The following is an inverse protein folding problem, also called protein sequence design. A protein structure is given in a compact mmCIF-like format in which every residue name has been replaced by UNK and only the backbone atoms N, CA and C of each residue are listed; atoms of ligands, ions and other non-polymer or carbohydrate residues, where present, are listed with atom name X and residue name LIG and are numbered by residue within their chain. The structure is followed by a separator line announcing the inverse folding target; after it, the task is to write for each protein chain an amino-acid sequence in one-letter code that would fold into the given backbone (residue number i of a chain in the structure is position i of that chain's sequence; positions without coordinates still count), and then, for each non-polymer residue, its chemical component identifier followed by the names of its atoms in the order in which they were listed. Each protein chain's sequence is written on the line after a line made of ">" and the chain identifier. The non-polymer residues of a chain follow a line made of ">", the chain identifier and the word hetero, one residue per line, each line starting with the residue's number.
data_IF_386383791004
#
_entry.id   IF_386383791004
#
_cell.length_a   1.000
_cell.length_b   1.000
_cell.length_c   1.000
_cell.angle_alpha   90.00
_cell.angle_beta   90.00
_cell.angle_gamma   90.00
#
_symmetry.space_group_name_H-M   'P 1'
#
loop_
_entity.id
_entity.type
_entity.pdbx_description
1 polymer ?
#
# COMPACT_ATOMS: atom_id res chain seq x y z
N UNK A 1 19.27 5.36 6.43
CA UNK A 1 18.42 4.87 4.65
C UNK A 1 20.37 4.92 4.02
N UNK A 2 20.25 3.93 3.55
CA UNK A 2 21.95 3.56 2.69
C UNK A 2 21.73 2.83 1.33
N UNK A 3 22.70 3.19 0.39
CA UNK A 3 22.90 2.79 -0.74
C UNK A 3 23.51 1.64 -0.29
N UNK A 4 23.64 0.98 -1.43
CA UNK A 4 24.72 -0.57 -1.06
C UNK A 4 26.09 -0.26 -0.58
N UNK A 5 26.97 0.95 -0.99
CA UNK A 5 27.92 1.23 -0.72
C UNK A 5 28.35 2.17 0.75
N UNK A 6 26.91 2.05 1.35
CA UNK A 6 27.27 2.58 2.71
C UNK A 6 26.85 4.34 2.72
N UNK A 7 26.36 4.98 1.22
CA UNK A 7 26.66 6.10 1.34
C UNK A 7 24.85 6.79 1.70
N UNK A 8 24.74 7.59 2.80
CA UNK A 8 23.35 7.58 3.23
C UNK A 8 23.05 9.28 2.19
N UNK A 9 21.87 9.02 1.59
CA UNK A 9 21.32 9.68 0.46
C UNK A 9 20.06 10.88 0.93
N UNK A 10 19.59 10.21 1.92
CA UNK A 10 18.13 11.24 1.91
C UNK A 10 18.19 12.75 2.47
N UNK A 11 19.79 13.79 3.17
CA UNK A 11 19.98 14.52 3.16
C UNK A 11 20.05 15.19 1.63
N UNK A 12 20.31 14.59 0.47
CA UNK A 12 20.30 14.73 -0.60
C UNK A 12 18.92 15.51 -1.58
N UNK A 13 17.55 15.39 -0.35
CA UNK A 13 16.41 15.59 -1.00
C UNK A 13 15.67 15.87 0.05
N UNK A 14 15.72 16.08 1.78
CA UNK A 14 14.68 17.11 2.22
C UNK A 14 15.93 17.25 3.89
N UNK A 15 15.74 18.41 4.36
CA UNK A 15 16.76 18.95 4.88
C UNK A 15 16.56 17.79 6.34
N UNK A 16 15.20 17.11 6.49
CA UNK A 16 15.18 16.34 7.58
C UNK A 16 15.42 14.65 7.66
N UNK A 17 16.21 14.82 6.33
CA UNK A 17 16.75 13.34 5.87
C UNK A 17 15.64 11.92 6.09
N UNK A 18 15.96 11.19 7.36
CA UNK A 18 14.78 9.91 7.63
C UNK A 18 13.51 10.60 7.79
N UNK A 19 13.66 11.37 9.02
CA UNK A 19 12.26 11.48 9.85
C UNK A 19 11.47 12.81 8.34
N UNK A 20 11.72 13.12 7.49
CA UNK A 20 11.05 13.62 5.87
C UNK A 20 9.08 13.01 6.25
N UNK A 21 8.52 13.55 5.72
CA UNK A 21 7.00 12.91 5.69
C UNK A 21 7.63 11.81 4.77
N UNK A 22 6.39 10.60 4.92
CA UNK A 22 6.70 9.43 4.45
C UNK A 22 6.66 9.02 2.65
N UNK A 23 5.86 9.36 1.79
CA UNK A 23 5.86 9.97 0.93
C UNK A 23 7.30 11.06 0.20
N UNK A 24 7.84 11.91 0.65
CA UNK A 24 9.38 12.16 0.27
C UNK A 24 10.22 11.14 0.45
N UNK A 25 10.25 10.41 1.81
CA UNK A 25 11.48 9.23 1.92
C UNK A 25 11.35 8.29 0.98
N UNK A 26 9.78 7.92 0.52
CA UNK A 26 9.44 6.68 -0.73
C UNK A 26 10.06 7.10 -1.79
N UNK A 27 9.57 8.49 -2.87
CA UNK A 27 10.31 8.84 -3.89
C UNK A 27 11.78 8.75 -3.48
N UNK A 28 12.49 9.92 -3.04
CA UNK A 28 14.07 9.74 -2.59
C UNK A 28 14.07 7.76 -2.68
N UNK A 29 13.81 7.12 -2.22
CA UNK A 29 14.01 5.26 -2.43
C UNK A 29 14.19 5.37 -3.84
N UNK A 30 13.02 5.58 -4.36
CA UNK A 30 12.33 5.42 -5.90
C UNK A 30 13.41 5.79 -6.60
N UNK A 31 13.39 7.18 -6.44
CA UNK A 31 14.89 7.93 -7.36
C UNK A 31 16.09 7.21 -7.29
N UNK A 32 16.48 6.73 -6.07
CA UNK A 32 17.79 6.27 -6.10
C UNK A 32 18.12 4.79 -6.24
N UNK A 33 17.12 4.12 -6.22
CA UNK A 33 16.67 2.86 -7.02
C UNK A 33 16.40 2.58 -8.33
N UNK A 34 16.35 3.16 -8.91
CA UNK A 34 15.66 3.30 -10.63
C UNK A 34 17.53 4.41 -11.00
N UNK A 35 17.72 5.40 -10.24
CA UNK A 35 19.17 5.87 -11.06
C UNK A 35 20.18 4.70 -10.68
N UNK A 36 20.05 3.78 -9.85
CA UNK A 36 21.30 3.25 -9.82
C UNK A 36 20.98 1.76 -10.31
N UNK A 37 19.91 1.46 -11.00
CA UNK A 37 19.07 0.04 -11.30
C UNK A 37 19.35 -0.98 -10.36
N UNK A 38 19.34 -0.67 -9.05
CA UNK A 38 19.07 -1.56 -7.80
C UNK A 38 17.95 -1.83 -7.21
N UNK A 39 17.55 -3.21 -6.70
CA UNK A 39 16.56 -3.53 -6.19
C UNK A 39 16.17 -2.86 -5.25
N UNK A 40 16.97 -2.31 -3.88
CA UNK A 40 16.43 -1.94 -2.40
C UNK A 40 17.30 -1.40 -2.13
N UNK A 41 17.23 -0.53 -1.10
CA UNK A 41 18.31 0.18 -0.41
C UNK A 41 17.73 0.19 1.04
N UNK A 42 18.80 0.11 1.87
CA UNK A 42 19.34 -0.44 3.31
C UNK A 42 19.00 0.93 4.44
N UNK A 43 17.99 0.10 4.94
CA UNK A 43 17.69 0.76 6.25
C UNK A 43 18.87 0.14 7.43
N UNK A 44 19.88 1.10 7.80
CA UNK A 44 20.67 0.61 8.99
C UNK A 44 20.70 1.57 10.51
N UNK A 45 20.44 0.38 11.44
CA UNK A 45 20.46 0.79 12.95
C UNK A 45 21.69 0.20 13.71
N UNK A 46 22.73 -0.24 13.20
CA UNK A 46 23.58 -0.97 13.62
C UNK A 46 24.53 -0.34 14.28
N UNK A 47 24.56 0.98 14.29
CA UNK A 47 24.78 2.12 15.20
C UNK A 47 24.53 2.56 16.59
N UNK A 48 23.45 1.51 16.94
CA UNK A 48 22.76 1.77 18.32
C UNK A 48 23.35 -0.10 19.15
N UNK A 49 23.12 0.12 20.27
CA UNK A 49 23.67 -1.03 21.18
C UNK A 49 22.58 -2.21 20.64
N UNK A 50 22.77 -3.55 20.49
CA UNK A 50 22.47 -4.51 20.59
C UNK A 50 20.92 -4.69 21.48
N UNK A 51 21.01 -4.60 22.57
CA UNK A 51 19.98 -4.69 23.59
C UNK A 51 18.99 -3.49 23.61
N UNK A 52 19.58 -2.38 23.14
CA UNK A 52 18.35 -0.90 22.88
C UNK A 52 17.81 -1.87 21.56
N UNK A 53 18.47 -2.32 20.52
CA UNK A 53 17.73 -2.70 19.53
C UNK A 53 16.57 -3.45 19.20
N UNK A 54 16.96 -4.54 20.20
CA UNK A 54 16.33 -5.72 20.80
C UNK A 54 14.97 -5.46 21.65
N UNK A 55 15.43 -4.47 22.66
CA UNK A 55 14.46 -4.31 24.01
C UNK A 55 13.31 -2.96 22.55
N UNK A 56 13.69 -2.34 22.14
CA UNK A 56 13.17 -1.02 21.47
C UNK A 56 12.21 -1.70 19.99
N UNK A 57 12.44 -2.70 19.25
CA UNK A 57 12.01 -3.29 18.36
C UNK A 57 11.75 -4.98 18.62
N UNK A 58 10.96 -5.31 19.49
CA UNK A 58 11.12 -6.91 19.64
C UNK A 58 10.31 -7.40 18.44
N UNK A 59 9.53 -7.32 17.95
CA UNK A 59 8.66 -7.94 16.83
C UNK A 59 9.41 -7.82 15.54
N UNK A 60 10.27 -6.64 14.97
CA UNK A 60 11.06 -6.42 13.81
C UNK A 60 12.03 -7.16 14.27
N UNK A 61 12.99 -7.40 15.22
CA UNK A 61 14.44 -8.20 15.06
C UNK A 61 13.57 -9.25 14.93
N UNK A 62 12.83 -9.99 15.62
CA UNK A 62 11.98 -11.55 15.46
C UNK A 62 11.59 -11.60 14.05
N UNK A 63 11.48 -10.93 13.64
CA UNK A 63 10.63 -10.75 12.35
C UNK A 63 12.22 -11.04 11.11
N UNK A 64 12.89 -10.07 11.17
CA UNK A 64 13.99 -10.37 10.35
C UNK A 64 15.09 -11.05 10.63
N UNK A 65 15.10 -12.11 11.46
CA UNK A 65 16.19 -13.29 12.45
C UNK A 65 15.40 -14.37 11.43
N UNK A 66 14.07 -14.21 11.47
CA UNK A 66 13.05 -15.49 10.83
C UNK A 66 13.47 -15.53 8.84
N UNK A 67 14.48 -14.62 8.64
CA UNK A 67 15.00 -14.38 6.88
C UNK A 67 16.64 -14.34 7.45
N UNK A 68 17.06 -14.62 8.29
CA UNK A 68 18.47 -14.68 8.45
C UNK A 68 19.36 -13.27 8.77
N UNK A 69 18.27 -12.44 8.73
CA UNK A 69 19.00 -10.41 8.96
C UNK A 69 19.11 -10.37 10.70
N UNK A 70 20.43 -9.93 11.10
CA UNK A 70 20.51 -10.00 12.62
C UNK A 70 20.06 -8.27 12.60
N UNK A 71 19.42 -7.63 12.76
CA UNK A 71 19.09 -5.75 12.47
C UNK A 71 20.23 -5.73 13.88
N UNK A 72 20.92 -6.00 14.80
CA UNK A 72 21.93 -5.59 15.35
C UNK A 72 23.66 -5.65 14.57
N UNK A 73 23.48 -6.40 13.53
CA UNK A 73 24.77 -6.25 13.08
C UNK A 73 24.66 -6.00 11.67
N UNK A 74 23.30 -6.43 10.89
CA UNK A 74 23.05 -6.68 9.46
C UNK A 74 22.37 -5.23 9.10
N UNK A 75 22.31 -4.66 8.01
CA UNK A 75 21.61 -3.76 7.34
C UNK A 75 19.81 -5.08 6.62
N UNK A 76 19.06 -4.01 7.06
CA UNK A 76 17.74 -4.31 6.07
C UNK A 76 17.17 -4.01 4.89
N UNK A 77 17.32 -4.60 3.84
CA UNK A 77 16.94 -4.48 3.03
C UNK A 77 15.63 -3.81 2.69
N UNK A 78 15.44 -2.49 1.96
CA UNK A 78 13.65 -2.09 2.43
C UNK A 78 13.63 -1.29 0.74
N UNK A 79 11.95 -0.97 0.54
CA UNK A 79 11.62 -0.65 -0.32
C UNK A 79 10.52 -0.42 -0.85
N UNK A 80 10.24 0.71 -0.93
CA UNK A 80 8.55 1.40 -1.03
C UNK A 80 7.99 0.86 -1.48
N UNK A 81 6.54 0.30 -0.66
CA UNK A 81 5.64 -0.57 -1.02
C UNK A 81 4.26 0.45 -0.62
N UNK A 82 3.14 -0.16 -1.46
CA UNK A 82 1.56 0.13 -1.30
C UNK A 82 1.29 0.19 0.11
N UNK A 83 0.95 0.84 0.64
CA UNK A 83 0.39 1.22 1.90
C UNK A 83 -1.40 1.57 2.38
N UNK A 84 -1.72 2.57 1.61
CA UNK A 84 -3.07 2.55 1.89
C UNK A 84 -3.51 3.46 0.62
N UNK A 85 -4.62 2.36 0.19
CA UNK A 85 -5.86 3.09 -1.05
C UNK A 85 -6.14 4.52 -0.74
N UNK A 86 -5.93 5.38 -0.98
CA UNK A 86 -6.61 6.81 -0.72
C UNK A 86 -8.14 7.51 -1.42
N UNK A 87 -8.25 6.44 -2.69
CA UNK A 87 -9.30 6.22 -3.55
C UNK A 87 -10.49 4.92 -3.55
N UNK A 88 -11.16 5.05 -4.08
CA UNK A 88 -12.51 3.70 -3.95
C UNK A 88 -13.80 4.28 -4.43
N UNK A 89 -14.74 3.13 -3.78
CA UNK A 89 -16.03 3.03 -3.94
C UNK A 89 -16.56 4.47 -3.37
N UNK A 90 -16.98 5.33 -4.21
CA UNK A 90 -17.41 6.83 -3.88
C UNK A 90 -18.81 6.57 -3.16
N UNK A 91 -18.55 6.76 -1.94
CA UNK A 91 -19.62 7.25 -0.95
C UNK A 91 -19.70 8.83 0.12
N UNK A 92 -21.55 8.92 0.54
CA UNK A 92 -21.53 9.92 1.26
C UNK A 92 -21.49 9.79 2.69
N UNK A 93 -21.45 10.85 3.85
CA UNK A 93 -20.77 10.45 4.95
C UNK A 93 -21.78 9.79 5.76
N UNK A 94 -23.00 8.91 5.08
CA UNK A 94 -23.64 7.29 5.90
C UNK A 94 -22.91 6.66 4.96
N UNK A 95 -21.60 6.27 4.31
CA UNK A 95 -20.99 5.13 3.45
C UNK A 95 -21.95 4.66 2.48
N UNK A 96 -23.32 5.03 1.91
CA UNK A 96 -24.04 5.32 0.99
C UNK A 96 -23.07 5.06 -0.20
N UNK A 97 -23.04 4.41 -1.08
CA UNK A 97 -23.00 4.64 -2.51
C UNK A 97 -23.95 4.63 -3.86
N UNK A 98 -24.03 5.24 -4.88
CA UNK A 98 -25.03 5.43 -5.98
C UNK A 98 -25.79 4.12 -6.31
N UNK A 99 -25.35 3.00 -5.76
CA UNK A 99 -26.61 1.69 -5.94
C UNK A 99 -27.09 1.61 -4.74
N UNK A 100 -28.40 1.61 -4.68
CA UNK A 100 -29.44 1.25 -3.95
C UNK A 100 -28.84 0.36 -2.79
N UNK A 101 -29.08 0.39 -1.52
CA UNK A 101 -28.89 -0.27 -0.40
C UNK A 101 -26.97 -1.15 -0.50
N UNK A 102 -26.30 -1.25 -1.59
CA UNK A 102 -24.94 -0.71 -1.29
C UNK A 102 -24.17 0.18 -0.44
N UNK A 103 -23.42 0.12 0.44
CA UNK A 103 -22.81 0.45 1.34
C UNK A 103 -20.70 0.25 1.40
N UNK A 104 -20.43 1.01 1.38
CA UNK A 104 -18.65 0.81 1.50
C UNK A 104 -18.12 1.51 2.73
N UNK A 105 -17.41 0.61 3.12
CA UNK A 105 -16.81 1.60 4.62
C UNK A 105 -15.01 1.43 4.43
N UNK A 106 -14.67 2.39 5.33
CA UNK A 106 -13.32 1.82 5.35
C UNK A 106 -12.30 1.99 4.15
N UNK A 107 -10.92 1.32 4.01
CA UNK A 107 -10.31 1.44 2.98
C UNK A 107 -10.67 1.32 1.49
N UNK A 108 -12.06 0.30 1.32
CA UNK A 108 -12.30 0.05 0.00
C UNK A 108 -13.21 1.83 -0.12
N UNK A 109 -13.44 2.03 0.90
CA UNK A 109 -14.57 3.44 0.47
C UNK A 109 -14.08 4.53 -0.04
N UNK A 110 -14.39 5.75 -0.74
CA UNK A 110 -13.67 6.97 -1.25
C UNK A 110 -14.74 8.30 -0.60
N UNK A 111 -14.56 8.78 0.65
CA UNK A 111 -15.14 10.15 1.12
C UNK A 111 -14.45 11.37 0.45
N UNK A 112 -13.72 10.92 0.11
CA UNK A 112 -12.58 12.59 -0.54
C UNK A 112 -12.08 13.09 0.62
N UNK A 113 -11.90 12.16 2.11
CA UNK A 113 -11.23 13.09 3.29
C UNK A 113 -9.75 12.69 3.29
N UNK A 114 -9.30 11.86 2.09
CA UNK A 114 -7.73 11.70 2.08
C UNK A 114 -7.17 12.59 1.07
N UNK A 115 -7.74 12.86 0.08
CA UNK A 115 -7.45 13.62 -0.87
C UNK A 115 -5.99 12.29 -1.92
N UNK A 116 -5.22 12.83 -2.25
CA UNK A 116 -4.13 12.01 -2.85
C UNK A 116 -3.13 11.58 -1.92
N UNK A 117 -3.26 12.33 -0.76
CA UNK A 117 -1.91 11.33 0.49
C UNK A 117 -2.73 11.45 1.96
N UNK A 118 -3.48 10.55 2.01
CA UNK A 118 -3.53 10.06 3.52
C UNK A 118 -2.64 10.79 4.82
N UNK A 119 -3.68 11.73 5.48
CA UNK A 119 -2.71 11.84 7.43
C UNK A 119 -2.73 10.56 7.76
N UNK A 120 -1.73 10.33 8.38
CA UNK A 120 -1.14 9.51 9.32
C UNK A 120 -2.34 9.62 10.42
N UNK A 121 -3.45 8.15 10.62
CA UNK A 121 -4.16 7.61 11.35
C UNK A 121 -5.52 8.02 11.22
N UNK A 122 -5.45 8.98 9.94
CA UNK A 122 -7.13 9.20 9.61
C UNK A 122 -8.23 8.02 9.02
N UNK A 123 -7.26 7.08 8.90
CA UNK A 123 -7.48 5.45 8.24
C UNK A 123 -9.06 5.17 9.31
N UNK A 124 -8.22 4.71 10.66
CA UNK A 124 -9.52 4.35 11.69
C UNK A 124 -10.01 5.13 11.92
N UNK A 125 -9.98 6.59 12.36
CA UNK A 125 -11.67 7.32 12.52
C UNK A 125 -12.11 7.62 10.89
N UNK A 126 -11.77 7.50 9.88
CA UNK A 126 -12.54 7.53 8.92
C UNK A 126 -13.51 5.94 9.25
N UNK A 127 -13.06 5.07 9.27
CA UNK A 127 -13.82 3.48 9.41
C UNK A 127 -14.83 3.53 10.95
N UNK A 128 -14.63 3.96 11.87
CA UNK A 128 -15.43 4.58 12.54
C UNK A 128 -16.54 5.35 12.35
N UNK A 129 -16.08 6.73 12.25
CA UNK A 129 -17.36 7.24 11.62
C UNK A 129 -18.24 7.10 10.00
N UNK A 130 -18.00 6.62 9.36
CA UNK A 130 -18.78 6.38 8.34
C UNK A 130 -19.53 5.14 8.57
N UNK A 131 -18.97 3.90 9.19
CA UNK A 131 -19.60 2.61 9.82
C UNK A 131 -20.59 3.13 11.08
N UNK A 132 -20.47 4.09 11.99
CA UNK A 132 -21.64 4.50 12.55
C UNK A 132 -22.63 5.38 11.59
N UNK A 133 -22.37 6.18 10.63
CA UNK A 133 -23.14 6.35 9.69
C UNK A 133 -23.95 5.27 8.66
N UNK A 134 -23.26 4.94 8.31
CA UNK A 134 -23.80 2.99 7.57
C UNK A 134 -24.90 2.76 8.26
N UNK A 135 -24.70 2.41 9.71
CA UNK A 135 -25.42 1.26 10.56
C UNK A 135 -26.76 1.90 10.59
N UNK A 136 -26.66 3.33 10.77
CA UNK A 136 -27.82 4.07 11.29
C UNK A 136 -28.58 4.23 10.12
N UNK A 137 -28.24 4.38 9.06
CA UNK A 137 -28.82 4.27 7.70
C UNK A 137 -29.47 3.47 7.07
N UNK A 138 -28.68 2.16 7.67
CA UNK A 138 -29.19 0.24 7.31
C UNK A 138 -30.30 0.41 8.85
N UNK A 139 -29.87 0.70 9.59
CA UNK A 139 -31.10 0.47 10.63
C UNK A 139 -32.47 1.41 10.47
N UNK A 140 -32.39 2.42 9.83
CA UNK A 140 -34.27 3.31 9.32
C UNK A 140 -34.69 2.63 8.64
N UNK A 141 -33.95 1.67 7.30
CA UNK A 141 -34.39 1.53 5.91
C UNK A 141 -34.71 -0.04 5.92
N UNK A 142 -33.71 -0.97 6.81
CA UNK A 142 -33.92 -2.35 6.68
C UNK A 142 -35.57 -3.04 6.52
N UNK A 143 -36.34 -2.48 7.51
CA UNK A 143 -37.53 -2.86 7.48
C UNK A 143 -38.26 -2.55 6.09
N UNK A 144 -37.59 -1.91 5.33
CA UNK A 144 -38.61 -1.75 3.51
C UNK A 144 -37.70 -2.11 2.77
N UNK A 145 -36.44 -2.64 3.07
CA UNK A 145 -35.81 -3.41 2.17
C UNK A 145 -36.73 -4.35 1.48
N UNK A 146 -36.76 -5.18 0.39
CA UNK A 146 -37.39 -6.30 0.11
C UNK A 146 -36.75 -7.21 -0.43
N UNK A 147 -36.79 -8.79 0.44
CA UNK A 147 -35.47 -9.22 0.21
C UNK A 147 -35.88 -10.03 -1.59
N UNK A 148 -34.64 -10.02 -2.10
CA UNK A 148 -34.49 -10.41 -3.63
C UNK A 148 -35.08 -11.76 -3.38
N UNK A 149 -36.14 -13.02 -3.94
CA UNK A 149 -36.61 -14.05 -3.70
C UNK A 149 -35.50 -15.27 -4.35
N UNK A 150 -34.69 -14.75 -5.56
CA UNK A 150 -33.18 -15.86 -6.36
C UNK A 150 -32.87 -14.82 -6.41
N UNK A 151 -31.09 -15.08 -6.53
CA UNK A 151 -30.15 -14.63 -6.73
C UNK A 151 -29.32 -15.58 -8.07
N UNK A 152 -29.18 -14.83 -9.59
CA UNK A 152 -28.49 -15.15 -10.22
C UNK A 152 -27.75 -16.39 -10.25
N UNK A 153 -27.41 -17.53 -10.80
CA UNK A 153 -26.58 -18.47 -10.73
C UNK A 153 -25.35 -17.75 -11.43
N UNK A 154 -23.77 -17.82 -10.96
CA UNK A 154 -22.47 -17.55 -11.18
C UNK A 154 -22.65 -18.15 -12.44
N UNK A 155 -22.09 -17.49 -13.78
CA UNK A 155 -22.09 -17.88 -15.22
C UNK A 155 -20.98 -17.90 -15.37
N UNK A 156 -20.50 -18.98 -15.81
CA UNK A 156 -19.06 -19.95 -15.88
C UNK A 156 -18.69 -20.14 -17.46
N UNK A 157 -19.70 -19.76 -18.26
CA UNK A 157 -19.35 -20.34 -19.86
C UNK A 157 -18.17 -19.68 -20.02
N UNK A 158 -17.82 -18.75 -20.00
CA UNK A 158 -16.50 -17.99 -20.53
C UNK A 158 -15.31 -18.34 -19.69
N UNK A 159 -15.30 -19.31 -18.43
CA UNK A 159 -13.88 -19.63 -17.51
C UNK A 159 -13.49 -21.02 -18.71
N UNK A 160 -12.30 -20.68 -18.78
CA UNK A 160 -11.26 -21.40 -19.35
C UNK A 160 -10.38 -21.62 -18.90
N UNK A 161 -9.96 -23.41 -18.15
CA UNK A 161 -8.91 -23.27 -17.64
C UNK A 161 -7.39 -22.94 -18.50
N UNK A 162 -6.34 -22.22 -17.90
CA UNK A 162 -4.75 -21.99 -18.47
C UNK A 162 -4.56 -23.32 -18.55
N UNK A 163 -3.75 -23.36 -19.94
CA UNK A 163 -3.42 -24.37 -20.36
C UNK A 163 -1.67 -24.25 -20.23
N UNK A 164 -1.38 -23.11 -19.61
CA UNK A 164 0.08 -22.97 -19.18
C UNK A 164 0.43 -22.37 -18.22
N UNK A 165 0.79 -22.72 -16.95
CA UNK A 165 0.64 -22.03 -15.64
C UNK A 165 2.12 -21.26 -15.54
N UNK A 166 2.71 -21.57 -16.86
CA UNK A 166 4.37 -21.05 -16.75
C UNK A 166 4.29 -19.65 -17.04
N UNK A 167 3.07 -19.17 -18.00
CA UNK A 167 2.85 -18.16 -18.87
C UNK A 167 1.87 -17.31 -18.47
N UNK A 168 1.03 -17.59 -17.38
CA UNK A 168 0.54 -16.97 -15.98
C UNK A 168 1.48 -16.47 -14.90
N UNK A 169 2.29 -17.01 -14.66
CA UNK A 169 3.38 -16.51 -13.70
C UNK A 169 4.56 -15.68 -14.75
N UNK A 170 4.64 -15.92 -15.54
CA UNK A 170 5.77 -14.76 -16.26
C UNK A 170 4.91 -13.85 -16.89
N UNK A 171 3.67 -13.30 -17.02
CA UNK A 171 2.77 -12.59 -17.38
C UNK A 171 2.83 -11.68 -16.22
N UNK A 172 2.37 -12.07 -15.20
CA UNK A 172 2.43 -11.62 -13.83
C UNK A 172 3.95 -11.01 -13.52
N UNK A 173 4.82 -11.30 -13.60
CA UNK A 173 6.07 -10.83 -13.37
C UNK A 173 6.24 -9.53 -14.11
N UNK A 174 6.18 -9.76 -15.63
CA UNK A 174 6.22 -8.77 -16.24
C UNK A 174 5.22 -7.41 -16.15
N UNK A 175 4.12 -7.32 -15.97
CA UNK A 175 2.93 -6.76 -15.84
C UNK A 175 3.62 -6.09 -14.30
N UNK A 176 3.69 -6.66 -13.26
CA UNK A 176 4.52 -6.09 -11.89
C UNK A 176 5.72 -5.07 -11.95
N UNK A 177 6.76 -5.49 -12.97
CA UNK A 177 7.72 -4.73 -13.22
C UNK A 177 7.51 -2.94 -13.97
N UNK A 178 6.96 -4.14 -15.05
CA UNK A 178 6.09 -2.79 -16.14
C UNK A 178 5.75 -1.43 -15.12
N UNK A 179 4.32 -2.20 -14.17
CA UNK A 179 4.02 -1.04 -13.56
C UNK A 179 4.40 -0.67 -12.45
N UNK A 180 5.98 -1.16 -12.31
CA UNK A 180 6.50 -0.49 -10.98
C UNK A 180 7.21 0.06 -11.38
N UNK A 181 8.15 -0.18 -13.16
CA UNK A 181 8.76 0.92 -13.70
C UNK A 181 8.18 2.30 -14.43
N UNK A 182 7.28 2.05 -14.46
CA UNK A 182 6.54 3.79 -15.27
C UNK A 182 5.03 3.25 -14.99
N UNK A 183 4.73 2.88 -14.13
CA UNK A 183 3.60 3.69 -13.83
C UNK A 183 3.70 3.58 -12.23
N UNK A 184 4.95 3.60 -11.60
CA UNK A 184 4.83 3.45 -10.26
C UNK A 184 4.78 4.77 -9.46
N UNK A 185 5.79 5.16 -8.54
CA UNK A 185 5.61 5.95 -7.45
C UNK A 185 6.17 7.71 -8.48
N UNK A 186 6.74 7.51 -8.96
CA UNK A 186 7.09 8.61 -9.81
C UNK A 186 6.33 8.31 -11.36
N UNK A 187 5.44 9.39 -12.00
CA UNK A 187 5.17 9.09 -13.68
C UNK A 187 5.40 10.58 -14.00
N UNK A 188 5.26 10.09 -15.31
CA UNK A 188 6.07 11.12 -16.49
C UNK A 188 5.02 10.88 -17.32
N UNK A 189 4.54 11.51 -18.35
CA UNK A 189 4.49 11.15 -19.63
C UNK A 189 4.74 10.03 -20.83
N UNK A 190 6.23 10.18 -20.39
CA UNK A 190 7.50 9.46 -21.19
C UNK A 190 6.91 8.05 -21.19
N UNK A 191 7.16 7.58 -19.41
CA UNK A 191 6.96 6.64 -18.67
C UNK A 191 5.75 6.04 -18.70
N UNK A 192 4.50 7.00 -19.07
CA UNK A 192 2.97 5.80 -18.90
C UNK A 192 3.30 5.90 -20.45
N UNK A 193 3.80 6.04 -21.49
CA UNK A 193 3.94 6.33 -23.02
C UNK A 193 4.33 4.80 -23.19
N UNK A 194 5.54 4.48 -22.30
CA UNK A 194 6.47 3.53 -22.50
C UNK A 194 5.41 2.06 -21.71
N UNK A 195 4.59 2.18 -20.77
CA UNK A 195 3.68 1.10 -20.51
C UNK A 195 2.73 0.74 -21.26
#
# INVERSE_FOLDING_TARGET
>A
LELSDGTRFMSKFDKRAELAPRDIVARAIDHEMKRLGCDCVYLNITHREPSFVINHFPNIYKRCLKFGIDITKDRIPVVPAAHYTCGGVVINERGETDIDNLYAIGETSCSGLHGANRMASNSLLECFVVAFGAASSISERINNVGLSKSLPSWDTSEVTNSDDEVLVSHNWDEIRRLMWNFVGIVRSSKRLRMA
#
